data_IF_679477046022
#
_entry.id   IF_679477046022
#
_cell.length_a   1.000
_cell.length_b   1.000
_cell.length_c   1.000
_cell.angle_alpha   90.00
_cell.angle_beta   90.00
_cell.angle_gamma   90.00
#
_symmetry.space_group_name_H-M   'P 1'
#
loop_
_entity.id
_entity.type
_entity.pdbx_description
1 polymer ?
#
# COMPACT_ATOMS: atom_id res chain seq x y z
N UNK A 1 14.87 -28.54 -48.71
CA UNK A 1 15.09 -27.69 -47.53
C UNK A 1 14.97 -26.27 -47.85
N UNK A 2 14.08 -25.40 -46.71
CA UNK A 2 13.76 -24.07 -47.42
C UNK A 2 13.86 -23.69 -45.28
N UNK A 3 14.60 -22.93 -44.85
CA UNK A 3 14.61 -22.09 -43.73
C UNK A 3 13.95 -21.06 -44.18
N UNK A 4 12.61 -20.69 -43.10
CA UNK A 4 12.40 -19.39 -42.97
C UNK A 4 12.82 -18.64 -41.60
N UNK A 5 13.58 -17.37 -41.87
CA UNK A 5 14.08 -17.29 -40.70
C UNK A 5 12.42 -15.68 -40.48
N UNK A 6 12.77 -15.93 -39.15
CA UNK A 6 11.25 -14.96 -38.52
C UNK A 6 12.22 -14.28 -37.66
N UNK A 7 12.37 -12.72 -37.83
CA UNK A 7 13.09 -11.76 -37.39
C UNK A 7 12.46 -11.07 -36.32
N UNK A 8 12.76 -11.29 -34.88
CA UNK A 8 12.36 -10.31 -33.34
C UNK A 8 12.18 -9.25 -34.08
N UNK A 9 10.74 -8.36 -33.50
CA UNK A 9 10.78 -7.39 -33.53
C UNK A 9 10.77 -6.86 -31.49
N UNK A 10 11.78 -6.29 -31.11
CA UNK A 10 12.14 -5.72 -29.68
C UNK A 10 11.54 -4.22 -29.81
N UNK A 11 10.28 -3.89 -30.01
CA UNK A 11 10.05 -3.06 -29.19
C UNK A 11 10.64 -2.38 -28.13
N UNK A 12 11.97 -1.86 -27.73
CA UNK A 12 12.61 -1.15 -26.55
C UNK A 12 11.91 0.11 -26.49
N UNK A 13 11.14 0.88 -25.37
CA UNK A 13 10.61 2.36 -24.44
C UNK A 13 11.43 2.47 -23.88
N UNK A 14 12.52 3.50 -24.67
CA UNK A 14 13.39 4.09 -23.57
C UNK A 14 12.71 4.97 -22.72
N UNK A 15 13.13 4.85 -21.51
CA UNK A 15 12.50 5.93 -20.08
C UNK A 15 13.40 6.61 -20.46
N UNK A 16 13.13 8.33 -20.66
CA UNK A 16 13.88 9.21 -21.03
C UNK A 16 14.03 9.75 -19.53
N UNK A 17 15.66 9.61 -18.55
CA UNK A 17 15.93 10.72 -17.41
C UNK A 17 15.35 11.82 -17.22
N UNK A 18 15.15 12.23 -15.87
CA UNK A 18 15.42 13.65 -15.38
C UNK A 18 16.64 13.78 -14.66
N UNK A 19 17.51 14.00 -14.24
CA UNK A 19 18.41 14.93 -13.44
C UNK A 19 18.21 16.19 -13.35
N UNK A 20 18.35 16.35 -11.65
CA UNK A 20 18.57 18.06 -11.58
C UNK A 20 17.92 18.89 -11.48
N UNK A 21 17.64 19.20 -10.48
CA UNK A 21 17.88 20.33 -9.87
C UNK A 21 18.13 21.13 -8.41
N UNK A 22 19.52 21.01 -7.81
CA UNK A 22 19.62 21.44 -6.71
C UNK A 22 19.50 23.19 -7.19
N UNK A 23 19.19 23.36 -6.08
CA UNK A 23 19.83 25.04 -5.54
C UNK A 23 19.26 25.94 -4.36
N UNK A 24 20.62 25.85 -3.88
CA UNK A 24 20.50 26.56 -2.40
C UNK A 24 20.36 27.84 -2.40
N UNK A 25 19.52 28.42 -0.91
CA UNK A 25 20.14 29.80 -0.75
C UNK A 25 19.15 29.97 0.63
N UNK A 26 19.53 30.54 1.43
CA UNK A 26 20.09 30.85 2.82
C UNK A 26 19.11 31.94 3.47
N UNK A 27 18.06 31.92 5.09
CA UNK A 27 18.05 32.74 5.82
C UNK A 27 17.08 34.38 5.63
N UNK A 28 16.25 34.10 6.57
CA UNK A 28 16.30 35.67 7.65
C UNK A 28 14.56 35.41 8.12
N UNK A 29 14.55 35.81 9.59
CA UNK A 29 13.61 36.26 9.89
C UNK A 29 12.98 37.75 10.09
N UNK A 30 11.84 38.21 10.60
CA UNK A 30 11.23 39.07 11.37
C UNK A 30 10.16 39.53 11.29
N UNK A 31 9.38 39.27 12.31
CA UNK A 31 8.43 40.11 13.18
C UNK A 31 7.13 40.55 12.85
N UNK A 32 6.31 40.42 13.65
CA UNK A 32 5.23 41.15 14.59
C UNK A 32 4.59 42.67 13.38
N UNK A 33 3.06 42.31 13.65
CA UNK A 33 2.28 42.81 14.36
C UNK A 33 1.03 42.19 14.68
N UNK A 34 0.35 43.06 16.08
CA UNK A 34 -0.79 42.24 16.68
C UNK A 34 -1.28 43.38 16.86
N UNK A 35 -2.91 43.88 16.65
CA UNK A 35 -3.58 44.53 17.27
C UNK A 35 -4.62 43.53 17.13
N UNK A 36 -5.14 43.25 19.44
CA UNK A 36 -6.38 43.59 19.45
C UNK A 36 -7.77 44.43 19.37
N UNK A 37 -8.55 43.78 19.09
CA UNK A 37 -9.78 43.13 20.04
C UNK A 37 -10.60 44.92 19.97
N UNK A 38 -11.88 44.68 19.40
CA UNK A 38 -13.02 44.97 20.50
C UNK A 38 -14.22 43.54 20.38
N UNK A 39 -14.89 43.27 21.78
CA UNK A 39 -15.99 42.52 22.26
C UNK A 39 -16.85 43.89 22.36
N UNK A 40 -17.96 43.31 21.73
CA UNK A 40 -19.68 44.41 23.02
C UNK A 40 -20.29 42.95 22.33
N UNK A 41 -20.60 42.55 24.25
CA UNK A 41 -21.73 41.71 24.50
C UNK A 41 -22.95 42.71 24.42
N UNK A 42 -24.09 42.26 24.45
CA UNK A 42 -24.80 41.40 25.45
C UNK A 42 -26.35 41.91 24.54
N UNK A 43 -26.78 41.17 24.08
CA UNK A 43 -28.52 40.99 25.17
C UNK A 43 -29.57 39.61 24.42
N UNK A 44 -30.02 38.91 24.81
CA UNK A 44 -31.16 37.77 25.28
C UNK A 44 -32.47 38.37 25.10
N UNK A 45 -33.03 37.63 23.74
CA UNK A 45 -34.76 37.61 23.90
C UNK A 45 -35.16 35.67 23.42
N UNK A 46 -36.16 35.88 24.43
CA UNK A 46 -36.20 34.09 24.75
C UNK A 46 -36.94 33.53 23.58
N UNK A 47 -37.68 32.39 23.80
CA UNK A 47 -38.19 31.53 23.87
C UNK A 47 -39.24 30.95 22.61
N UNK A 48 -39.67 29.44 22.82
CA UNK A 48 -40.22 28.24 22.24
C UNK A 48 -39.84 27.44 21.23
N UNK A 49 -39.15 26.38 21.79
CA UNK A 49 -40.09 25.00 21.44
C UNK A 49 -40.86 24.80 19.84
N UNK A 50 -40.19 24.07 19.40
CA UNK A 50 -41.06 23.04 18.33
C UNK A 50 -39.66 22.02 18.11
N UNK A 51 -40.63 20.54 18.64
CA UNK A 51 -39.91 19.13 18.45
C UNK A 51 -40.74 19.11 17.29
N UNK A 52 -39.49 18.51 16.39
CA UNK A 52 -39.68 17.36 14.99
C UNK A 52 -38.90 16.93 14.60
N UNK A 53 -38.00 16.03 15.70
CA UNK A 53 -36.59 15.49 14.82
C UNK A 53 -37.29 13.71 14.86
N UNK A 54 -38.05 13.94 13.61
CA UNK A 54 -38.52 12.31 13.47
C UNK A 54 -37.23 11.92 13.05
N UNK A 55 -37.49 10.68 13.84
CA UNK A 55 -36.20 9.55 13.35
C UNK A 55 -36.67 8.97 12.30
N UNK A 56 -36.06 9.77 11.13
CA UNK A 56 -35.60 8.44 10.43
C UNK A 56 -34.81 7.38 10.18
N UNK A 57 -34.88 6.50 10.68
CA UNK A 57 -34.33 5.11 10.93
C UNK A 57 -34.53 5.17 9.79
N UNK A 58 -33.86 5.32 8.60
CA UNK A 58 -33.34 4.35 7.13
C UNK A 58 -33.49 3.21 8.08
N UNK A 59 -34.23 2.32 7.60
CA UNK A 59 -34.33 0.78 7.37
C UNK A 59 -33.59 0.62 6.43
N UNK A 60 -32.29 0.64 6.68
CA UNK A 60 -31.24 -0.33 5.23
C UNK A 60 -31.95 -2.03 4.88
N UNK A 61 -32.76 -1.30 3.82
CA UNK A 61 -33.45 -2.50 3.45
C UNK A 61 -33.09 -3.78 3.49
N UNK A 62 -33.30 -4.52 4.22
CA UNK A 62 -33.09 -6.01 4.58
C UNK A 62 -33.09 -6.97 4.13
N UNK A 63 -33.86 -6.65 2.40
CA UNK A 63 -33.72 -7.47 1.60
C UNK A 63 -32.53 -8.00 0.96
N UNK A 64 -31.73 -6.73 0.65
CA UNK A 64 -30.36 -6.96 0.19
C UNK A 64 -29.83 -8.28 0.47
N UNK A 65 -29.93 -9.72 -0.35
CA UNK A 65 -29.27 -10.50 -0.21
C UNK A 65 -27.54 -10.37 -0.33
N UNK A 66 -26.64 -10.50 0.62
CA UNK A 66 -25.24 -10.02 0.27
C UNK A 66 -24.65 -10.88 -0.58
N UNK A 67 -24.15 -10.00 -1.42
CA UNK A 67 -23.53 -11.18 -2.31
C UNK A 67 -22.40 -12.15 -1.42
N UNK A 68 -21.97 -13.30 -2.59
CA UNK A 68 -21.35 -14.28 -1.80
C UNK A 68 -19.83 -13.44 -2.59
N UNK A 69 -18.83 -13.99 -2.59
CA UNK A 69 -17.21 -13.94 -3.34
C UNK A 69 -17.55 -14.47 -4.51
N UNK A 70 -18.46 -15.74 -4.50
CA UNK A 70 -18.27 -16.75 -5.86
C UNK A 70 -19.50 -16.80 -6.16
N UNK A 71 -20.44 -15.67 -5.92
CA UNK A 71 -21.74 -14.90 -7.39
C UNK A 71 -20.75 -13.77 -7.86
N UNK A 72 -19.78 -13.16 -7.81
CA UNK A 72 -18.86 -11.57 -8.84
C UNK A 72 -18.78 -12.84 -10.13
N UNK A 73 -18.26 -12.34 -11.20
CA UNK A 73 -17.67 -12.16 -12.37
C UNK A 73 -16.21 -12.69 -11.79
N UNK A 74 -15.37 -13.62 -12.53
CA UNK A 74 -14.13 -13.35 -12.69
C UNK A 74 -12.99 -12.72 -12.13
N UNK A 75 -13.27 -11.29 -13.12
CA UNK A 75 -12.49 -10.21 -13.05
C UNK A 75 -12.78 -9.29 -11.78
N UNK A 76 -13.85 -9.19 -11.33
CA UNK A 76 -13.78 -9.51 -9.92
C UNK A 76 -13.47 -10.16 -8.67
N UNK A 77 -13.58 -10.93 -9.01
CA UNK A 77 -13.04 -11.95 -7.45
C UNK A 77 -11.05 -11.86 -7.74
N UNK A 78 -10.92 -11.56 -9.11
CA UNK A 78 -9.44 -10.87 -9.14
C UNK A 78 -9.24 -9.66 -8.59
N UNK A 79 -10.03 -8.34 -8.78
CA UNK A 79 -10.01 -7.39 -8.44
C UNK A 79 -9.60 -7.30 -6.66
N UNK A 80 -10.77 -7.78 -5.91
CA UNK A 80 -11.26 -8.42 -4.79
C UNK A 80 -10.02 -8.69 -4.30
N UNK A 81 -9.10 -10.13 -4.21
CA UNK A 81 -7.83 -10.25 -3.85
C UNK A 81 -6.61 -9.21 -3.93
N UNK A 82 -6.41 -8.61 -5.33
CA UNK A 82 -5.67 -7.94 -5.48
C UNK A 82 -5.50 -6.66 -4.77
N UNK A 83 -6.96 -6.15 -3.93
CA UNK A 83 -7.23 -5.02 -3.46
C UNK A 83 -6.96 -5.53 -1.80
N UNK A 84 -6.99 -6.73 -1.84
CA UNK A 84 -6.95 -7.21 -0.39
C UNK A 84 -5.36 -7.27 -0.01
N UNK A 85 -4.72 -7.69 -1.34
CA UNK A 85 -3.15 -7.66 -1.30
C UNK A 85 -2.28 -6.38 -1.40
N UNK A 86 -2.86 -5.60 -2.21
CA UNK A 86 -2.93 -3.98 -2.03
C UNK A 86 -2.49 -3.25 -0.71
N UNK A 87 -3.67 -3.66 -0.01
CA UNK A 87 -4.37 -3.08 1.47
C UNK A 87 -3.18 -3.40 2.20
N UNK A 88 -2.70 -4.34 2.78
CA UNK A 88 -1.60 -4.92 2.88
C UNK A 88 -0.27 -4.28 2.42
N UNK A 89 0.19 -4.24 1.51
CA UNK A 89 1.56 -3.86 0.76
C UNK A 89 1.26 -2.49 1.56
N UNK A 90 0.55 -1.56 1.00
CA UNK A 90 0.08 -0.23 1.42
C UNK A 90 0.44 -0.17 3.15
N UNK A 91 -0.20 -0.53 3.89
CA UNK A 91 0.28 -0.96 5.39
C UNK A 91 1.90 -1.29 5.48
N UNK A 92 2.67 -2.22 4.88
CA UNK A 92 4.38 -2.25 4.77
C UNK A 92 5.08 -1.22 4.61
N UNK A 93 4.68 -0.65 3.30
CA UNK A 93 5.18 0.77 2.90
C UNK A 93 5.16 1.51 3.75
N UNK A 94 4.52 1.48 4.77
CA UNK A 94 4.17 3.00 5.39
C UNK A 94 4.60 2.60 6.91
N UNK A 95 4.47 1.10 7.43
CA UNK A 95 5.43 0.78 8.40
C UNK A 95 6.70 0.58 8.62
N UNK A 96 7.00 0.03 7.19
CA UNK A 96 9.04 0.05 6.64
C UNK A 96 9.58 1.48 6.64
N UNK A 97 8.76 2.36 5.97
CA UNK A 97 9.56 3.46 4.84
C UNK A 97 9.76 4.18 6.32
N UNK A 98 8.95 5.08 7.06
CA UNK A 98 9.76 5.65 8.47
C UNK A 98 10.59 5.27 8.98
N UNK A 99 10.65 3.84 9.76
CA UNK A 99 11.97 3.61 9.70
C UNK A 99 13.19 3.27 9.04
N UNK A 100 12.92 3.31 7.78
CA UNK A 100 14.07 3.04 6.78
C UNK A 100 14.45 4.32 6.45
N UNK A 101 13.98 5.54 6.56
CA UNK A 101 14.13 7.04 6.30
C UNK A 101 14.91 7.23 7.60
N UNK A 102 14.15 6.85 8.59
CA UNK A 102 15.56 6.73 9.85
C UNK A 102 16.95 6.53 9.54
N UNK A 103 16.98 5.09 9.10
CA UNK A 103 18.11 4.69 8.91
C UNK A 103 19.25 5.18 8.03
N UNK A 104 18.63 6.08 7.14
CA UNK A 104 19.74 6.77 6.36
C UNK A 104 20.81 8.09 7.32
N UNK A 105 19.94 8.38 7.94
CA UNK A 105 20.16 9.02 9.18
C UNK A 105 21.63 9.17 10.08
N UNK A 106 22.33 9.61 11.42
CA UNK A 106 23.35 9.21 11.19
C UNK A 106 22.55 8.57 13.01
N UNK A 107 22.93 7.28 13.36
CA UNK A 107 22.29 6.51 14.00
C UNK A 107 22.75 6.81 15.54
N UNK A 108 22.83 7.36 16.29
CA UNK A 108 23.15 7.46 18.09
C UNK A 108 21.98 5.76 18.67
N UNK A 109 21.79 6.45 19.79
CA UNK A 109 21.21 4.95 20.69
C UNK A 109 19.36 5.40 20.67
N UNK A 110 19.19 6.46 20.45
CA UNK A 110 18.79 7.25 21.22
C UNK A 110 17.22 6.83 19.32
N UNK A 111 18.33 7.39 18.15
CA UNK A 111 17.68 7.22 16.89
C UNK A 111 17.38 5.77 16.87
N UNK A 112 17.57 5.06 17.39
CA UNK A 112 17.79 3.62 16.84
C UNK A 112 16.27 3.19 17.70
N UNK A 113 16.27 3.76 19.51
CA UNK A 113 15.01 3.17 19.80
C UNK A 113 14.04 3.56 19.25
N UNK A 114 13.92 4.94 19.15
CA UNK A 114 13.06 5.78 18.39
C UNK A 114 12.49 5.26 16.83
N UNK A 115 13.63 4.58 15.67
CA UNK A 115 13.05 3.53 14.73
C UNK A 115 12.61 2.64 15.05
N UNK A 116 13.04 1.36 16.39
CA UNK A 116 12.82 0.29 16.74
C UNK A 116 11.29 0.46 17.12
N UNK A 117 10.88 1.26 17.83
CA UNK A 117 9.53 1.44 18.92
C UNK A 117 8.48 1.51 17.66
N UNK A 118 9.31 2.67 16.31
CA UNK A 118 8.11 2.93 15.37
C UNK A 118 7.97 1.13 14.52
N UNK A 119 8.72 0.48 14.45
CA UNK A 119 8.91 -0.36 13.32
C UNK A 119 8.32 -1.64 14.69
N UNK A 120 8.15 -1.62 15.97
CA UNK A 120 7.23 -1.93 16.54
C UNK A 120 6.16 -1.65 16.62
N UNK A 121 5.66 -0.84 16.66
CA UNK A 121 4.05 -0.33 16.98
C UNK A 121 3.42 0.08 15.30
N UNK A 122 4.30 -0.17 14.09
CA UNK A 122 3.75 -0.11 12.46
C UNK A 122 3.36 -1.55 12.25
N UNK A 123 4.79 -2.38 11.56
CA UNK A 123 4.47 -3.46 11.61
C UNK A 123 4.28 -5.18 12.54
N UNK A 124 5.45 -4.93 13.83
CA UNK A 124 5.41 -6.15 14.38
C UNK A 124 4.06 -5.75 15.43
N UNK A 125 3.47 -4.97 15.78
CA UNK A 125 1.86 -5.20 16.67
C UNK A 125 0.83 -5.49 15.89
N UNK A 126 1.06 -5.34 13.85
CA UNK A 126 0.45 -5.45 13.61
C UNK A 126 0.02 -6.72 12.34
N UNK A 127 1.33 -7.20 12.45
CA UNK A 127 1.94 -8.45 11.84
C UNK A 127 0.88 -9.60 11.55
N UNK A 128 0.38 -10.17 12.74
CA UNK A 128 -0.52 -11.38 12.40
C UNK A 128 -2.17 -10.82 12.09
N UNK A 129 -2.21 -9.89 12.03
CA UNK A 129 -3.86 -9.29 11.73
C UNK A 129 -3.23 -8.54 9.98
N UNK A 130 -2.31 -8.11 9.42
CA UNK A 130 -1.57 -8.43 8.30
C UNK A 130 -1.40 -9.73 7.25
N UNK A 131 -0.91 -10.70 8.20
CA UNK A 131 -1.10 -12.08 7.66
C UNK A 131 -2.12 -12.83 7.77
N UNK A 132 -3.22 -12.29 7.98
CA UNK A 132 -4.20 -12.83 8.37
C UNK A 132 -5.63 -12.70 7.31
N UNK A 133 -5.18 -10.97 6.82
CA UNK A 133 -5.70 -10.48 5.70
C UNK A 133 -5.14 -11.30 4.63
N UNK A 134 -3.89 -11.36 4.52
CA UNK A 134 -3.58 -12.14 3.09
C UNK A 134 -3.77 -13.49 3.33
N UNK A 135 -3.75 -14.47 4.12
CA UNK A 135 -4.96 -15.82 4.07
C UNK A 135 -6.15 -15.50 3.82
N UNK A 136 -6.77 -14.72 4.22
CA UNK A 136 -8.18 -14.25 3.57
C UNK A 136 -8.27 -14.42 2.31
N UNK A 137 -7.36 -13.45 1.77
CA UNK A 137 -7.35 -12.98 0.48
C UNK A 137 -7.03 -14.00 -0.62
N UNK A 138 -6.06 -15.09 0.24
CA UNK A 138 -5.04 -16.69 -0.72
C UNK A 138 -6.49 -17.48 -0.03
N UNK A 139 -7.83 -17.42 0.43
CA UNK A 139 -8.44 -18.28 0.55
C UNK A 139 -9.98 -17.96 -0.60
N UNK A 140 -9.64 -16.56 -0.54
CA UNK A 140 -11.02 -16.11 -1.68
C UNK A 140 -10.35 -16.54 -3.03
N UNK A 141 -8.81 -16.38 -3.37
CA UNK A 141 -8.44 -17.21 -4.58
C UNK A 141 -8.52 -18.03 -4.69
N UNK A 142 -8.05 -18.85 -3.79
CA UNK A 142 -8.31 -20.24 -4.05
C UNK A 142 -9.98 -20.81 -4.02
N UNK A 143 -10.96 -20.36 -3.67
CA UNK A 143 -11.98 -20.76 -4.08
C UNK A 143 -13.02 -19.89 -5.02
N UNK A 144 -11.78 -19.23 -5.65
CA UNK A 144 -12.13 -18.46 -7.02
C UNK A 144 -12.74 -19.57 -8.54
N UNK A 145 -13.61 -18.71 -9.26
CA UNK A 145 -13.66 -19.33 -10.69
C UNK A 145 -12.34 -19.36 -11.40
N UNK A 146 -11.12 -19.23 -10.84
CA UNK A 146 -10.10 -18.88 -11.97
C UNK A 146 -9.46 -20.36 -11.63
N UNK A 147 -8.18 -20.50 -12.73
CA UNK A 147 -7.84 -21.48 -12.91
C UNK A 147 -6.65 -22.06 -11.58
N UNK A 148 -6.76 -22.81 -11.24
CA UNK A 148 -5.82 -23.79 -10.29
C UNK A 148 -4.29 -23.05 -9.97
N UNK A 149 -3.86 -23.75 -11.48
CA UNK A 149 -2.17 -23.31 -11.55
C UNK A 149 -1.37 -21.44 -12.11
N UNK A 150 -2.92 -21.27 -12.07
CA UNK A 150 -2.57 -19.49 -12.17
C UNK A 150 -2.69 -18.97 -10.92
N UNK A 151 -3.84 -19.66 -9.73
CA UNK A 151 -3.60 -18.83 -8.32
C UNK A 151 -3.01 -19.19 -8.15
N UNK A 152 -2.04 -20.30 -8.00
CA UNK A 152 -1.13 -20.30 -7.30
C UNK A 152 0.27 -20.05 -7.61
N UNK A 153 0.37 -19.21 -8.91
CA UNK A 153 1.58 -18.37 -9.27
C UNK A 153 1.36 -17.23 -8.69
N UNK A 154 -0.12 -16.69 -8.44
CA UNK A 154 0.04 -15.21 -7.90
C UNK A 154 0.14 -15.75 -6.01
N UNK A 155 -0.65 -16.93 -5.54
CA UNK A 155 0.02 -16.99 -4.58
C UNK A 155 1.64 -17.55 -4.24
N UNK A 156 1.96 -17.47 -4.87
CA UNK A 156 3.32 -17.94 -4.91
C UNK A 156 4.78 -16.30 -4.82
N UNK A 157 3.92 -15.50 -5.84
CA UNK A 157 3.89 -14.06 -5.56
C UNK A 157 4.39 -13.18 -4.47
N UNK A 158 2.74 -13.69 -4.09
CA UNK A 158 2.35 -12.97 -2.74
C UNK A 158 3.20 -13.52 -1.30
N UNK A 159 3.11 -14.88 -1.61
CA UNK A 159 4.48 -15.33 -0.49
C UNK A 159 5.87 -14.93 -0.77
N UNK A 160 6.33 -14.69 -1.45
CA UNK A 160 7.88 -13.99 -1.97
C UNK A 160 7.88 -12.66 -1.77
N UNK A 161 7.13 -11.76 -1.67
CA UNK A 161 6.75 -10.41 -0.96
C UNK A 161 6.84 -10.07 0.00
N UNK A 162 6.17 -10.99 0.87
CA UNK A 162 5.92 -10.98 2.38
C UNK A 162 7.54 -11.49 2.99
N UNK A 163 8.27 -12.88 2.49
CA UNK A 163 8.94 -12.98 2.66
C UNK A 163 10.44 -12.18 2.47
N UNK A 164 10.11 -11.25 1.28
CA UNK A 164 11.17 -10.15 1.82
C UNK A 164 10.87 -9.04 2.19
N UNK A 165 9.39 -8.73 2.84
CA UNK A 165 9.15 -8.05 3.58
C UNK A 165 9.09 -8.36 5.13
N UNK A 166 9.89 -9.57 5.59
CA UNK A 166 10.11 -10.15 7.07
C UNK A 166 11.86 -10.08 6.86
N UNK A 167 12.51 -9.81 5.72
CA UNK A 167 13.95 -9.73 5.80
C UNK A 167 14.27 -7.99 6.20
N UNK A 168 13.39 -7.41 5.30
CA UNK A 168 13.19 -5.61 5.62
C UNK A 168 13.03 -5.31 7.21
N UNK A 169 11.91 -6.14 7.86
CA UNK A 169 11.66 -6.15 9.07
C UNK A 169 12.67 -6.34 10.21
N UNK A 170 13.53 -7.82 9.83
CA UNK A 170 14.47 -7.75 10.66
C UNK A 170 16.01 -7.14 10.89
N UNK A 171 16.30 -6.46 9.28
CA UNK A 171 16.96 -5.69 9.49
C UNK A 171 17.13 -4.59 9.57
N UNK A 172 16.08 -3.95 9.85
CA UNK A 172 15.51 -2.52 10.97
C UNK A 172 15.98 -2.95 12.21
N UNK A 173 15.53 -4.42 12.60
CA UNK A 173 15.05 -4.30 13.89
C UNK A 173 16.68 -5.36 14.51
N UNK A 174 17.37 -5.55 13.89
CA UNK A 174 19.00 -5.92 13.81
C UNK A 174 19.58 -4.57 14.29
N UNK A 175 19.57 -3.69 13.66
CA UNK A 175 20.21 -2.33 13.99
C UNK A 175 20.89 -1.85 15.42
N UNK A 176 22.39 -1.58 15.22
CA UNK A 176 22.73 -1.20 16.47
C UNK A 176 23.76 0.33 16.04
N UNK A 177 24.27 0.78 16.99
CA UNK A 177 24.57 1.76 16.67
C UNK A 177 26.64 1.25 15.63
N UNK A 178 26.62 0.65 16.16
CA UNK A 178 27.91 -0.55 15.43
C UNK A 178 27.93 -0.38 14.60
N UNK A 179 27.04 -1.18 13.53
CA UNK A 179 26.42 -1.68 12.96
C UNK A 179 25.39 -0.80 11.61
N UNK A 180 25.15 0.15 12.32
CA UNK A 180 24.32 0.88 11.41
C UNK A 180 24.38 0.90 10.00
N UNK A 181 25.98 1.63 9.52
CA UNK A 181 26.36 1.69 8.47
C UNK A 181 26.24 0.55 7.50
N UNK A 182 26.46 -0.83 8.38
CA UNK A 182 26.59 -1.98 6.75
C UNK A 182 24.77 -2.64 7.34
N UNK A 183 23.81 -1.98 7.99
CA UNK A 183 22.83 -2.31 7.77
C UNK A 183 21.78 -1.31 6.59
N UNK A 184 22.79 -0.15 6.44
CA UNK A 184 21.61 0.98 5.58
C UNK A 184 22.74 0.07 4.44
N UNK A 185 23.29 -0.39 4.00
CA UNK A 185 23.81 -0.89 2.41
C UNK A 185 22.83 -2.50 2.70
N UNK A 186 22.51 -3.00 3.20
CA UNK A 186 21.91 -4.24 3.19
C UNK A 186 20.26 -3.80 3.30
N UNK A 187 19.94 -2.64 3.90
CA UNK A 187 18.75 -2.35 3.59
C UNK A 187 18.36 -1.81 2.13
N UNK A 188 19.10 -0.93 1.78
CA UNK A 188 19.07 -0.61 0.28
C UNK A 188 19.26 -1.75 -0.91
N UNK A 189 19.83 -2.55 -0.36
CA UNK A 189 19.70 -3.89 -1.67
C UNK A 189 18.48 -4.80 -1.58
N UNK A 190 17.92 -4.70 -0.43
CA UNK A 190 16.77 -5.49 0.35
C UNK A 190 15.51 -4.58 -0.45
N UNK A 191 15.63 -3.02 -0.10
CA UNK A 191 14.45 -2.20 -0.74
C UNK A 191 13.81 -2.67 -2.51
N UNK A 192 15.38 -2.91 -3.06
CA UNK A 192 15.14 -2.74 -4.58
C UNK A 192 14.52 -4.09 -4.62
N UNK A 193 14.66 -5.43 -3.87
CA UNK A 193 14.15 -6.83 -3.84
C UNK A 193 12.63 -6.62 -3.79
N UNK A 194 12.65 -5.91 -2.72
CA UNK A 194 10.91 -5.68 -2.09
C UNK A 194 9.71 -4.41 -3.37
N UNK A 195 10.68 -3.51 -3.65
CA UNK A 195 9.97 -3.31 -4.77
C UNK A 195 9.63 -3.98 -5.96
N UNK A 196 10.46 -4.55 -6.28
CA UNK A 196 10.16 -5.74 -7.82
C UNK A 196 9.53 -6.73 -7.49
N UNK A 197 9.49 -7.49 -5.75
CA UNK A 197 8.08 -8.08 -5.61
C UNK A 197 6.96 -7.84 -5.61
N UNK A 198 6.70 -6.66 -5.14
CA UNK A 198 5.66 -5.99 -4.82
C UNK A 198 4.97 -5.93 -6.53
N UNK A 199 5.86 -5.21 -7.41
CA UNK A 199 5.71 -5.53 -9.01
C UNK A 199 5.20 -6.70 -9.79
N UNK A 200 6.38 -7.65 -9.27
CA UNK A 200 5.81 -9.08 -9.26
C UNK A 200 4.32 -9.70 -8.96
N UNK A 201 4.25 -9.63 -7.87
CA UNK A 201 2.48 -9.56 -7.54
C UNK A 201 1.91 -9.32 -8.91
N UNK A 202 1.37 -7.35 -8.99
CA UNK A 202 0.99 -6.97 -9.35
C UNK A 202 1.11 -7.56 -11.39
N UNK A 203 2.04 -7.61 -11.85
CA UNK A 203 2.21 -8.40 -13.34
C UNK A 203 2.08 -9.73 -13.30
N UNK A 204 1.98 -10.60 -12.20
CA UNK A 204 1.49 -12.18 -11.73
C UNK A 204 -0.40 -12.37 -11.93
N UNK A 205 -0.78 -10.77 -11.20
CA UNK A 205 -2.08 -10.82 -11.20
C UNK A 205 -2.73 -10.39 -12.77
N UNK A 206 -2.13 -9.62 -13.98
CA UNK A 206 -2.68 -9.70 -14.95
C UNK A 206 -2.49 -10.86 -15.97
N UNK A 207 -0.74 -11.49 -15.70
CA UNK A 207 -1.34 -12.22 -16.58
C UNK A 207 -1.94 -14.02 -16.03
N UNK A 208 -2.74 -13.89 -14.90
CA UNK A 208 -3.74 -14.56 -14.36
C UNK A 208 -5.00 -14.48 -14.85
N UNK A 209 -5.41 -12.66 -15.35
CA UNK A 209 -6.67 -12.66 -15.93
C UNK A 209 -6.29 -12.97 -17.82
N UNK A 210 -5.33 -12.61 -18.44
CA UNK A 210 -4.97 -13.15 -19.80
C UNK A 210 -4.77 -14.46 -19.59
N UNK A 211 -4.12 -15.29 -18.71
CA UNK A 211 -4.06 -16.50 -19.26
C UNK A 211 -5.37 -17.72 -18.58
N UNK A 212 -6.43 -16.88 -17.71
CA UNK A 212 -7.67 -17.21 -17.45
C UNK A 212 -8.95 -16.80 -18.41
N UNK A 213 -8.61 -15.96 -19.49
CA UNK A 213 -9.25 -15.69 -20.69
C UNK A 213 -10.00 -14.23 -19.99
N UNK A 214 -10.06 -13.86 -18.87
CA UNK A 214 -10.20 -12.84 -18.44
C UNK A 214 -10.49 -11.24 -19.46
N UNK A 215 -11.07 -10.66 -19.34
CA UNK A 215 -10.76 -9.33 -19.55
C UNK A 215 -10.34 -8.29 -18.65
N UNK A 216 -9.26 -7.86 -19.24
CA UNK A 216 -7.98 -7.47 -18.34
C UNK A 216 -8.54 -6.01 -17.82
N UNK A 217 -8.64 -5.49 -19.15
CA UNK A 217 -9.42 -3.34 -18.78
C UNK A 217 -10.25 -4.03 -17.61
N UNK A 218 -11.17 -4.54 -17.81
CA UNK A 218 -12.41 -4.58 -16.94
C UNK A 218 -11.55 -4.94 -15.19
N UNK A 219 -10.89 -6.25 -15.25
CA UNK A 219 -10.04 -6.32 -13.86
C UNK A 219 -9.25 -4.87 -13.75
N UNK A 220 -8.25 -4.41 -14.26
CA UNK A 220 -8.15 -3.03 -13.86
C UNK A 220 -8.62 -2.28 -13.42
N UNK A 221 -9.78 -1.75 -14.03
CA UNK A 221 -10.43 -0.58 -14.10
C UNK A 221 -11.20 -0.82 -12.82
N UNK A 222 -11.38 -2.23 -12.22
CA UNK A 222 -12.36 -1.99 -11.00
C UNK A 222 -11.71 -2.56 -10.01
N UNK A 223 -9.85 -3.15 -10.33
CA UNK A 223 -9.07 -2.66 -9.16
C UNK A 223 -8.38 -1.43 -8.72
N UNK A 224 -8.08 -0.76 -9.89
CA UNK A 224 -7.65 0.53 -9.81
C UNK A 224 -8.86 1.54 -9.15
N UNK A 225 -10.44 1.38 -9.17
CA UNK A 225 -10.68 1.92 -8.64
C UNK A 225 -11.04 1.88 -6.86
N UNK A 226 -10.89 0.64 -6.22
CA UNK A 226 -10.38 0.08 -4.99
C UNK A 226 -9.47 0.29 -4.42
N UNK A 227 -8.15 0.27 -5.71
CA UNK A 227 -6.52 0.05 -4.93
C UNK A 227 -6.56 1.28 -3.89
N UNK A 228 -6.26 1.27 -2.78
CA UNK A 228 -5.05 2.26 -1.72
C UNK A 228 -4.27 2.92 -2.87
N UNK A 229 -3.88 3.90 -3.12
CA UNK A 229 -2.76 4.97 -3.51
C UNK A 229 -1.92 5.30 -2.60
N UNK A 230 -0.54 5.13 -2.41
CA UNK A 230 0.12 5.03 -1.25
C UNK A 230 0.00 6.83 -1.43
N UNK A 231 0.13 7.50 -0.58
CA UNK A 231 -0.35 8.70 -0.28
C UNK A 231 1.09 9.38 -1.08
N UNK A 232 1.78 10.11 -2.04
CA UNK A 232 3.05 10.84 -1.83
C UNK A 232 3.50 11.68 -0.71
N UNK A 233 4.35 10.62 -0.44
CA UNK A 233 5.06 10.75 0.70
C UNK A 233 6.42 11.64 0.09
#
# INVERSE_FOLDING_TARGET
MKKKLFAAFTCGVMMTGLAACESSEKTSASNESKSKQEERKDEVSSSSKNESNTKEKQELDKDKKREKFEDFDPEYQLAIVMRLFNDVTVKYDYAIGNPEYMLQESMDQKAIDDMKKLLQEQAKNNDKLLKDEVNQAVTFLKGSKLKKDETQKLINAENNYLKITEKLIACLDSVTVENAKEKRNEMNSLKQEYVKSAEQVRTTAVEVAQNSGLNVETYKSVFEKYAKQPVNQ
#
